data_IF_261730737475
#
_entry.id   IF_261730737475
#
_cell.length_a   1.000
_cell.length_b   1.000
_cell.length_c   1.000
_cell.angle_alpha   90.00
_cell.angle_beta   90.00
_cell.angle_gamma   90.00
#
_symmetry.space_group_name_H-M   'P 1'
#
loop_
_entity.id
_entity.type
_entity.pdbx_description
1 polymer ?
#
# COMPACT_ATOMS: atom_id res chain seq x y z
N UNK A 1 9.24 0.79 15.96
CA UNK A 1 9.94 0.85 14.33
C UNK A 1 9.34 0.74 13.88
N UNK A 2 8.99 2.12 12.74
CA UNK A 2 8.61 1.51 11.04
C UNK A 2 9.51 1.09 10.21
N UNK A 3 8.95 0.38 9.08
CA UNK A 3 9.27 -0.27 8.49
C UNK A 3 8.70 -1.02 7.19
N UNK A 4 9.62 -0.59 6.44
CA UNK A 4 9.05 -1.30 4.81
C UNK A 4 9.51 -2.39 4.58
N UNK A 5 8.13 -2.52 3.34
CA UNK A 5 8.39 -4.25 3.13
C UNK A 5 7.19 -4.60 1.79
N UNK A 6 6.84 -5.47 1.72
CA UNK A 6 5.90 -6.26 0.23
C UNK A 6 5.02 -6.83 0.17
N UNK A 7 3.80 -6.03 -0.10
CA UNK A 7 2.62 -6.86 0.23
C UNK A 7 2.09 -8.44 -0.48
N UNK A 8 2.29 -9.17 0.26
CA UNK A 8 2.78 -10.73 -0.05
C UNK A 8 1.45 -11.52 0.13
N UNK A 9 0.41 -10.79 0.58
CA UNK A 9 -0.69 -12.01 0.46
C UNK A 9 -1.84 -10.87 1.12
N UNK A 10 -3.40 -10.98 0.33
CA UNK A 10 -4.22 -9.85 0.41
C UNK A 10 -5.40 -11.08 0.78
N UNK A 11 -6.06 -10.85 1.78
CA UNK A 11 -7.83 -11.27 2.13
C UNK A 11 -8.81 -10.18 2.57
N UNK A 12 -9.77 -10.24 2.07
CA UNK A 12 -11.37 -9.13 2.35
C UNK A 12 -10.71 -7.71 2.88
N UNK A 13 -9.63 -7.36 1.83
CA UNK A 13 -9.68 -5.65 2.03
C UNK A 13 -7.80 -5.81 2.83
N UNK A 14 -7.87 -6.44 3.21
CA UNK A 14 -6.40 -6.14 4.31
C UNK A 14 -5.44 -7.17 3.94
N UNK A 15 -4.17 -6.83 3.67
CA UNK A 15 -3.05 -7.12 3.09
C UNK A 15 -1.98 -7.97 4.67
N UNK A 16 -1.11 -8.62 4.33
CA UNK A 16 -0.20 -9.04 4.98
C UNK A 16 1.26 -8.36 4.03
N UNK A 17 2.47 -8.06 4.65
CA UNK A 17 3.77 -7.22 3.99
C UNK A 17 4.57 -8.23 4.82
N UNK A 18 5.30 -8.88 3.97
CA UNK A 18 6.99 -9.28 4.58
C UNK A 18 8.04 -8.45 4.75
N UNK A 19 8.66 -8.28 5.29
CA UNK A 19 9.44 -7.92 6.32
C UNK A 19 10.94 -8.31 6.83
N UNK A 20 11.81 -8.59 5.87
CA UNK A 20 12.76 -9.07 6.24
C UNK A 20 12.22 -10.75 5.97
N UNK A 21 12.86 -11.64 7.29
CA UNK A 21 12.16 -12.76 7.25
C UNK A 21 10.79 -12.92 7.82
N UNK A 22 10.20 -12.10 7.91
CA UNK A 22 9.22 -11.88 8.87
C UNK A 22 7.92 -11.50 8.13
N UNK A 23 6.94 -12.19 8.28
CA UNK A 23 5.20 -11.95 7.97
C UNK A 23 4.29 -11.42 8.38
N UNK A 24 3.95 -10.31 8.63
CA UNK A 24 2.69 -9.81 9.38
C UNK A 24 1.66 -10.30 9.34
N UNK A 25 0.43 -9.71 10.01
CA UNK A 25 -1.12 -10.01 10.31
C UNK A 25 -1.58 -9.69 9.16
N UNK A 26 -2.97 -9.54 8.48
CA UNK A 26 -3.73 -9.18 7.85
C UNK A 26 -3.92 -7.15 8.71
N UNK A 27 -3.19 -6.69 7.92
CA UNK A 27 -3.49 -5.32 8.12
C UNK A 27 -4.41 -4.73 7.53
N UNK A 28 -4.71 -3.42 7.67
CA UNK A 28 -5.33 -2.51 7.64
C UNK A 28 -5.14 -1.69 6.39
N UNK A 29 -5.16 -1.49 5.27
CA UNK A 29 -4.37 -0.51 4.45
C UNK A 29 -4.74 0.87 4.27
N UNK A 30 -4.43 2.31 4.31
CA UNK A 30 -4.67 3.41 4.23
C UNK A 30 -5.56 3.53 2.96
N UNK A 31 -6.69 4.16 2.52
CA UNK A 31 -7.69 4.50 1.49
C UNK A 31 -7.77 5.53 1.24
N UNK A 32 -7.42 6.43 -0.17
CA UNK A 32 -7.48 8.01 0.27
C UNK A 32 -8.57 8.79 0.59
N UNK A 33 -10.45 7.41 0.47
CA UNK A 33 -11.51 8.52 1.44
C UNK A 33 -12.31 6.76 1.88
N UNK A 34 -12.59 6.95 3.19
CA UNK A 34 -13.35 6.16 4.03
C UNK A 34 -13.79 6.33 5.08
N UNK A 35 -15.49 7.14 4.48
CA UNK A 35 -16.21 7.81 5.51
C UNK A 35 -17.67 7.40 5.06
N UNK A 36 -18.41 8.66 5.83
CA UNK A 36 -19.79 8.19 5.29
C UNK A 36 -20.30 9.09 4.44
N UNK A 37 -19.17 10.01 3.92
CA UNK A 37 -19.33 11.14 2.78
C UNK A 37 -19.25 10.18 1.50
N UNK A 38 -17.99 9.88 1.51
CA UNK A 38 -17.15 9.33 0.34
C UNK A 38 -16.03 7.87 0.85
N UNK A 39 -16.54 6.77 -0.18
CA UNK A 39 -15.51 5.59 0.16
C UNK A 39 -14.47 5.59 -0.93
N UNK A 40 -13.95 5.32 -1.36
CA UNK A 40 -12.43 5.44 -2.87
C UNK A 40 -12.18 3.72 -2.74
N UNK A 41 -12.36 2.95 -3.56
CA UNK A 41 -11.65 1.92 -3.85
C UNK A 41 -10.35 2.08 -5.04
N UNK A 42 -9.11 1.62 -4.53
CA UNK A 42 -7.91 1.29 -5.77
C UNK A 42 -7.44 -0.36 -5.28
N UNK A 43 -7.63 -1.18 -5.84
CA UNK A 43 -7.32 -2.91 -5.50
C UNK A 43 -5.39 -2.84 -4.73
N UNK A 44 -5.65 -3.55 -4.31
CA UNK A 44 -4.46 -4.42 -3.30
C UNK A 44 -3.48 -5.27 -4.89
N UNK A 45 -2.64 -4.85 -4.57
CA UNK A 45 -1.44 -5.84 -5.29
C UNK A 45 -0.19 -6.38 -4.28
N UNK A 46 -0.50 -7.61 -4.86
CA UNK A 46 1.12 -8.24 -4.47
C UNK A 46 1.98 -7.68 -4.89
N UNK A 47 3.40 -7.60 -3.92
CA UNK A 47 4.20 -6.99 -4.62
C UNK A 47 4.54 -5.10 -4.49
N UNK A 48 3.60 -5.04 -4.15
CA UNK A 48 3.62 -3.52 -4.12
C UNK A 48 4.35 -2.67 -2.77
N UNK A 49 5.17 -2.18 -2.46
CA UNK A 49 6.04 -1.66 -1.56
C UNK A 49 5.23 -0.38 -0.89
N UNK A 50 5.54 -0.92 0.54
CA UNK A 50 4.77 0.15 1.55
C UNK A 50 5.68 0.05 2.70
N UNK A 51 4.67 1.15 3.62
CA UNK A 51 5.19 0.93 5.40
C UNK A 51 4.17 0.48 6.07
N UNK A 52 4.83 -0.19 6.76
CA UNK A 52 3.97 -0.35 8.31
C UNK A 52 4.20 0.39 9.27
N UNK A 53 3.10 0.91 9.71
CA UNK A 53 3.23 1.46 10.63
C UNK A 53 2.71 1.00 12.17
N UNK A 54 3.33 0.61 12.91
CA UNK A 54 3.15 -0.38 14.23
C UNK A 54 1.82 0.71 14.79
N UNK A 55 1.37 -0.23 16.03
CA UNK A 55 0.16 0.43 16.57
C UNK A 55 0.94 -0.13 17.83
N UNK A 56 1.04 0.86 18.47
CA UNK A 56 1.46 0.37 20.50
C UNK A 56 3.05 -0.29 20.01
N UNK A 57 3.65 -0.18 19.00
CA UNK A 57 5.19 -0.87 18.78
C UNK A 57 5.09 -2.40 18.46
N UNK A 58 3.74 -2.64 17.93
CA UNK A 58 3.82 -3.86 17.08
C UNK A 58 3.16 -3.96 15.59
N UNK A 59 3.88 -4.85 15.01
CA UNK A 59 3.63 -4.78 13.45
C UNK A 59 2.97 -5.71 13.17
N UNK A 60 2.45 -6.86 13.82
CA UNK A 60 1.18 -7.23 13.82
C UNK A 60 -0.18 -6.66 14.22
N UNK A 61 0.31 -5.56 14.88
CA UNK A 61 -1.16 -4.50 14.95
C UNK A 61 -1.25 -3.43 14.37
N UNK A 62 -0.33 -3.25 13.28
CA UNK A 62 0.21 -2.12 12.64
C UNK A 62 -1.18 -1.81 11.33
N UNK A 63 -0.66 -0.84 10.96
CA UNK A 63 -1.56 -0.35 9.72
C UNK A 63 -0.24 0.24 8.42
N UNK A 64 -1.08 -0.42 6.71
CA UNK A 64 -0.32 -0.06 6.11
C UNK A 64 -0.22 1.22 5.42
N UNK A 65 0.58 1.89 4.89
CA UNK A 65 0.57 3.40 4.38
C UNK A 65 1.05 2.68 2.84
N UNK A 66 0.49 2.86 1.84
CA UNK A 66 0.67 2.15 0.39
C UNK A 66 1.19 3.91 -0.41
N UNK A 67 1.78 3.33 -1.89
CA UNK A 67 2.01 4.59 -2.46
C UNK A 67 3.49 4.57 -2.50
N UNK A 68 4.73 3.87 -2.29
CA UNK A 68 5.93 4.48 -2.45
C UNK A 68 6.39 3.38 -3.76
N UNK A 69 6.98 4.55 -4.26
CA UNK A 69 7.72 4.27 -6.22
C UNK A 69 8.61 3.26 -5.51
N UNK A 70 8.60 2.37 -6.64
CA UNK A 70 9.72 1.01 -6.97
C UNK A 70 10.21 1.16 -8.22
N UNK A 71 11.19 -0.06 -8.40
CA UNK A 71 12.09 0.25 -9.57
C UNK A 71 10.77 -0.61 -10.66
N UNK A 72 10.41 -1.57 -9.94
CA UNK A 72 9.73 -2.03 -11.17
C UNK A 72 8.42 -1.31 -11.52
N UNK A 73 7.79 -0.40 -10.32
CA UNK A 73 6.51 0.75 -10.50
C UNK A 73 6.71 1.82 -9.81
N UNK A 74 7.37 2.65 -11.18
CA UNK A 74 8.04 4.28 -11.05
C UNK A 74 6.80 4.85 -11.75
N UNK A 75 7.32 6.10 -11.38
CA UNK A 75 6.27 7.21 -11.82
C UNK A 75 6.81 7.04 -13.71
N UNK A 76 5.71 7.05 -14.19
CA UNK A 76 6.17 6.63 -16.10
C UNK A 76 6.02 8.08 -16.40
N UNK A 77 5.63 9.44 -15.56
CA UNK A 77 5.35 11.24 -16.57
C UNK A 77 5.74 11.48 -15.02
N UNK A 78 6.84 12.40 -14.93
CA UNK A 78 7.46 13.25 -14.11
C UNK A 78 7.50 14.63 -14.59
N UNK A 79 6.59 15.29 -15.67
CA UNK A 79 6.57 16.68 -16.24
C UNK A 79 5.36 17.44 -15.17
N UNK A 80 5.82 18.57 -14.64
CA UNK A 80 5.92 19.51 -13.34
C UNK A 80 3.70 19.69 -13.67
N UNK A 81 3.79 20.11 -14.87
CA UNK A 81 2.31 20.45 -15.02
C UNK A 81 1.17 19.60 -15.47
N UNK A 82 1.41 18.32 -14.60
CA UNK A 82 0.45 17.18 -15.34
C UNK A 82 0.23 16.28 -14.05
N UNK A 83 -1.48 16.02 -13.76
CA UNK A 83 -1.59 14.90 -13.50
C UNK A 83 -1.91 13.78 -13.78
N UNK A 84 -1.29 12.90 -13.45
CA UNK A 84 -1.89 11.37 -14.66
C UNK A 84 -2.02 10.12 -13.25
N UNK A 85 -2.82 9.24 -14.11
CA UNK A 85 -3.35 7.67 -13.50
C UNK A 85 -3.46 7.46 -14.20
N UNK A 86 -1.92 6.23 -14.18
CA UNK A 86 -1.57 5.38 -15.08
C UNK A 86 -2.56 4.00 -15.16
N UNK A 87 -3.23 3.24 -15.79
CA UNK A 87 -4.23 2.09 -15.46
C UNK A 87 -3.41 0.65 -15.88
N UNK A 88 -3.68 -0.34 -15.48
CA UNK A 88 -2.42 -1.45 -15.94
C UNK A 88 -3.25 -1.99 -17.61
N UNK A 89 -4.88 -1.49 -17.44
CA UNK A 89 -5.70 -1.70 -18.72
C UNK A 89 -5.18 -0.63 -19.88
N UNK A 90 -3.97 0.42 -19.54
CA UNK A 90 -3.96 1.54 -20.25
C UNK A 90 -4.65 2.77 -20.88
N UNK A 91 -5.56 2.76 -19.66
CA UNK A 91 -6.46 3.65 -19.62
C UNK A 91 -5.75 5.02 -18.90
#
# INVERSE_FOLDING_TARGET
>A
MNELGIICDIKEGKAKVAIGDMVTDFLSVFQSLANSYAVSFSPLRIGEQVLVIPVRGDLNSGVILRGLYQEKHRAKNTDENTFNIDFEDGT
#
